data_IF_473715348702
#
_entry.id   IF_473715348702
#
_cell.length_a   1.000
_cell.length_b   1.000
_cell.length_c   1.000
_cell.angle_alpha   90.00
_cell.angle_beta   90.00
_cell.angle_gamma   90.00
#
_symmetry.space_group_name_H-M   'P 1'
#
loop_
_entity.id
_entity.type
_entity.pdbx_description
1 polymer ?
#
# COMPACT_ATOMS: atom_id res chain seq x y z
N UNK A 1 10.45 16.39 12.24
CA UNK A 1 12.29 16.16 11.27
C UNK A 1 13.51 15.88 11.81
N UNK A 2 13.51 14.76 11.41
CA UNK A 2 15.13 13.80 12.23
C UNK A 2 16.12 14.51 11.05
N UNK A 3 17.19 15.71 11.11
CA UNK A 3 18.42 15.87 9.95
C UNK A 3 19.49 15.24 10.79
N UNK A 4 19.98 13.87 10.33
CA UNK A 4 21.76 13.64 10.81
C UNK A 4 22.59 13.71 9.71
N UNK A 5 22.81 15.14 9.50
CA UNK A 5 23.91 15.65 8.45
C UNK A 5 25.20 14.69 8.91
N UNK A 6 26.00 14.30 8.16
CA UNK A 6 27.56 13.77 8.14
C UNK A 6 27.53 12.67 9.18
N UNK A 7 26.73 11.91 9.78
CA UNK A 7 27.06 10.67 10.63
C UNK A 7 25.93 9.53 9.93
N UNK A 8 26.82 8.39 10.33
CA UNK A 8 26.50 7.30 10.17
C UNK A 8 25.21 6.63 9.29
N UNK A 9 24.34 6.07 8.30
CA UNK A 9 23.19 6.07 8.22
C UNK A 9 22.41 5.58 8.95
N UNK A 10 21.48 5.42 8.97
CA UNK A 10 20.56 4.87 10.63
C UNK A 10 19.22 4.77 10.35
N UNK A 11 18.52 3.36 10.53
CA UNK A 11 17.33 2.80 10.31
C UNK A 11 16.78 2.63 11.28
N UNK A 12 15.48 3.68 11.17
CA UNK A 12 14.53 3.70 12.10
C UNK A 12 13.11 3.00 11.44
N UNK A 13 13.38 1.98 12.69
CA UNK A 13 12.15 0.96 12.32
C UNK A 13 11.02 1.05 13.74
N UNK A 14 9.54 1.52 12.80
CA UNK A 14 8.66 1.43 13.32
C UNK A 14 8.31 0.14 14.61
N UNK A 15 8.27 0.03 15.53
CA UNK A 15 8.03 -0.91 16.71
C UNK A 15 6.70 -1.15 17.32
N UNK A 16 5.62 -0.12 17.48
CA UNK A 16 4.47 0.47 17.68
C UNK A 16 4.74 0.99 19.00
N UNK A 17 3.66 0.31 20.08
CA UNK A 17 3.89 1.43 21.34
C UNK A 17 4.59 -0.12 22.37
N UNK A 18 4.83 0.84 23.22
CA UNK A 18 5.54 -0.15 24.51
C UNK A 18 4.41 -0.11 25.35
N UNK A 19 4.29 -1.35 25.38
CA UNK A 19 3.44 -2.27 26.09
C UNK A 19 3.89 -3.26 27.62
N UNK A 20 3.81 -2.65 28.59
CA UNK A 20 4.83 -4.17 29.57
C UNK A 20 5.78 -3.91 29.51
N UNK A 21 6.93 -3.02 28.79
CA UNK A 21 7.99 -3.65 28.72
C UNK A 21 8.54 -4.27 27.29
N UNK A 22 7.35 -4.44 26.63
CA UNK A 22 7.67 -5.34 25.02
C UNK A 22 7.01 -4.20 23.97
N UNK A 23 7.34 -4.23 22.83
CA UNK A 23 6.99 -3.56 22.02
C UNK A 23 5.72 -4.36 21.59
N UNK A 24 4.04 -3.21 20.99
CA UNK A 24 3.27 -4.29 20.74
C UNK A 24 2.99 -3.35 19.49
N UNK A 25 2.31 -4.18 18.14
CA UNK A 25 2.05 -3.74 17.14
C UNK A 25 0.91 -2.64 17.10
N UNK A 26 0.78 -1.80 17.04
CA UNK A 26 -0.73 -0.80 16.95
C UNK A 26 -1.87 -1.29 16.16
N UNK A 27 -1.38 -1.74 15.09
CA UNK A 27 -2.22 -2.26 13.75
C UNK A 27 -2.11 -3.25 12.68
N UNK A 28 -2.66 -3.25 11.78
CA UNK A 28 -2.59 -3.96 10.36
C UNK A 28 -2.65 -2.96 9.36
N UNK A 29 -1.42 -3.39 8.34
CA UNK A 29 -1.09 -2.62 7.17
C UNK A 29 -1.41 -3.74 5.47
N UNK A 30 -1.14 -3.10 4.98
CA UNK A 30 -1.20 -3.46 3.55
C UNK A 30 -0.14 -2.36 2.66
N UNK A 31 0.68 -3.05 1.80
CA UNK A 31 1.26 -2.36 1.11
C UNK A 31 0.68 -2.85 -1.06
N UNK A 32 0.37 -1.77 -1.80
CA UNK A 32 -0.47 -2.19 -2.59
C UNK A 32 0.07 -1.84 -3.91
N UNK A 33 0.66 -2.49 -4.98
CA UNK A 33 1.53 -2.13 -6.15
C UNK A 33 0.59 -2.47 -7.14
N UNK A 34 0.44 -1.54 -7.84
CA UNK A 34 -0.36 -1.86 -9.47
C UNK A 34 0.87 -2.04 -10.12
N UNK A 35 -0.21 -2.98 -11.43
CA UNK A 35 1.03 -3.30 -12.73
C UNK A 35 -0.35 -3.17 -13.90
N UNK A 36 -0.66 -2.03 -14.60
CA UNK A 36 -1.21 -1.77 -15.79
C UNK A 36 -0.85 -2.42 -16.77
N UNK A 37 -1.57 -2.48 -17.88
CA UNK A 37 -1.36 -2.93 -19.37
C UNK A 37 -0.68 -1.43 -20.35
N UNK A 38 -0.19 -1.81 -21.03
CA UNK A 38 0.70 -0.87 -21.94
C UNK A 38 2.16 -0.03 -21.32
N UNK A 39 1.78 1.22 -21.82
CA UNK A 39 2.89 2.11 -21.15
C UNK A 39 2.89 2.61 -19.41
N UNK A 40 1.49 2.51 -19.17
CA UNK A 40 1.24 3.04 -18.12
C UNK A 40 1.71 2.17 -16.86
N UNK A 41 2.94 1.19 -16.65
CA UNK A 41 2.60 0.04 -16.15
C UNK A 41 2.35 0.56 -14.19
N UNK A 42 2.60 1.52 -13.99
CA UNK A 42 2.31 1.77 -12.73
C UNK A 42 1.28 2.40 -11.81
N UNK A 43 0.42 2.09 -13.24
CA UNK A 43 -1.11 2.78 -12.98
C UNK A 43 -1.50 4.30 -12.40
N UNK A 44 -0.81 5.00 -12.92
CA UNK A 44 -0.42 6.43 -12.73
C UNK A 44 -1.42 7.02 -13.03
N UNK A 45 -2.95 7.55 -12.11
CA UNK A 45 -4.03 7.98 -11.67
C UNK A 45 -5.32 7.21 -11.67
N UNK A 46 -4.53 5.91 -11.44
CA UNK A 46 -5.54 4.86 -11.07
C UNK A 46 -5.98 5.61 -9.68
N UNK A 47 -7.41 5.04 -8.79
CA UNK A 47 -8.07 5.09 -7.70
C UNK A 47 -8.08 3.13 -7.12
N UNK A 48 -7.17 3.37 -5.92
CA UNK A 48 -7.45 1.99 -5.18
C UNK A 48 -8.15 2.71 -3.96
N UNK A 49 -9.43 1.73 -4.06
CA UNK A 49 -10.43 1.57 -2.95
C UNK A 49 -10.19 0.58 -1.83
N UNK A 50 -9.93 0.62 -0.44
CA UNK A 50 -9.68 -0.11 0.70
C UNK A 50 -10.68 -0.13 1.49
N UNK A 51 -11.58 -1.83 1.53
CA UNK A 51 -12.67 -1.56 2.09
C UNK A 51 -11.93 -2.54 3.20
N UNK A 52 -12.55 -2.46 4.78
CA UNK A 52 -12.30 -2.94 6.02
C UNK A 52 -13.13 -3.00 6.53
N UNK A 53 -14.45 -3.98 7.28
CA UNK A 53 -15.68 -3.61 7.64
C UNK A 53 -16.47 -2.80 6.82
N UNK A 54 -16.52 -1.36 7.99
CA UNK A 54 -18.02 -0.69 6.99
C UNK A 54 -16.71 0.58 6.28
N UNK A 55 -15.65 1.07 6.76
CA UNK A 55 -14.90 2.70 6.23
C UNK A 55 -14.06 1.48 5.52
N UNK A 56 -14.24 2.86 3.97
CA UNK A 56 -14.04 2.43 2.88
C UNK A 56 -12.77 3.79 3.09
N UNK A 57 -11.68 3.60 2.25
CA UNK A 57 -10.62 4.42 2.76
C UNK A 57 -9.87 4.60 1.04
N UNK A 58 -10.39 5.61 0.39
CA UNK A 58 -9.81 5.63 -1.27
C UNK A 58 -8.00 5.69 -1.10
N UNK A 59 -7.27 5.84 -2.07
CA UNK A 59 -6.03 6.38 -2.28
C UNK A 59 -5.79 6.29 -3.40
N UNK A 60 -5.64 7.96 -3.93
CA UNK A 60 -5.08 8.07 -5.80
C UNK A 60 -3.70 7.40 -5.83
N UNK A 61 -3.47 6.93 -6.99
CA UNK A 61 -1.93 6.49 -7.20
C UNK A 61 -1.05 8.01 -7.94
N UNK A 62 -0.38 8.67 -7.80
CA UNK A 62 -0.32 10.26 -8.45
C UNK A 62 1.35 9.75 -8.26
N UNK A 63 2.05 10.60 -9.46
CA UNK A 63 3.45 10.81 -9.57
C UNK A 63 3.35 12.59 -9.26
N UNK A 64 4.20 12.87 -8.61
CA UNK A 64 4.23 14.25 -8.23
C UNK A 64 3.89 15.13 -7.09
N UNK A 65 3.59 15.33 -5.48
CA UNK A 65 3.03 15.91 -4.83
C UNK A 65 3.69 16.29 -3.69
N UNK A 66 3.86 17.47 -3.30
CA UNK A 66 4.53 18.66 -2.54
C UNK A 66 6.19 18.41 -2.89
N UNK A 67 6.81 19.52 -2.48
CA UNK A 67 8.28 19.89 -2.49
C UNK A 67 9.16 18.72 -2.97
N UNK A 68 9.01 18.48 -4.71
CA UNK A 68 10.38 17.87 -5.53
C UNK A 68 9.54 16.33 -4.75
N UNK A 69 8.52 15.96 -4.50
CA UNK A 69 8.60 14.56 -3.94
C UNK A 69 7.34 13.79 -4.97
N UNK A 70 7.98 12.41 -5.29
CA UNK A 70 6.74 11.58 -6.41
C UNK A 70 6.66 10.53 -5.79
N UNK A 71 5.45 9.69 -5.27
CA UNK A 71 5.59 8.38 -4.91
C UNK A 71 5.20 7.49 -5.51
N UNK A 72 6.24 6.69 -6.74
CA UNK A 72 5.89 5.40 -7.33
C UNK A 72 6.05 3.92 -6.99
N UNK A 73 5.17 3.16 -6.78
CA UNK A 73 5.52 1.85 -5.95
C UNK A 73 4.65 1.50 -5.15
N UNK A 74 4.59 1.15 -4.21
CA UNK A 74 4.04 0.86 -3.18
C UNK A 74 3.17 1.79 -2.51
N UNK A 75 1.77 1.54 -2.51
CA UNK A 75 0.85 2.62 -1.69
C UNK A 75 0.41 1.49 -0.37
N UNK A 76 1.00 2.78 0.67
CA UNK A 76 0.61 2.37 1.73
C UNK A 76 -1.14 2.47 2.34
N UNK A 77 -1.51 1.06 3.26
CA UNK A 77 -2.89 1.82 3.74
C UNK A 77 -2.64 0.96 4.59
N UNK A 78 -3.08 1.98 5.80
CA UNK A 78 -3.19 1.36 7.42
C UNK A 78 -4.93 0.86 7.65
N UNK A 79 -4.54 -1.04 7.87
CA UNK A 79 -6.26 -1.06 8.15
C UNK A 79 -6.60 -1.42 9.21
N UNK A 80 -5.60 -0.89 9.94
CA UNK A 80 -6.83 -0.80 11.84
C UNK A 80 -6.27 -2.09 12.67
N UNK A 81 -7.54 -2.81 13.01
CA UNK A 81 -7.30 -4.29 13.55
C UNK A 81 -7.49 -5.16 12.85
N UNK A 82 -8.49 -4.84 11.21
CA UNK A 82 -8.68 -5.61 10.11
C UNK A 82 -7.84 -6.85 9.98
N UNK A 83 -8.37 -7.91 9.84
CA UNK A 83 -7.08 -9.01 9.32
C UNK A 83 -7.40 -9.18 8.11
N UNK A 84 -8.47 -8.71 7.12
CA UNK A 84 -8.73 -9.31 5.48
C UNK A 84 -8.91 -7.37 5.87
N UNK A 85 -8.95 -6.70 4.16
CA UNK A 85 -9.50 -5.96 3.74
C UNK A 85 -9.97 -6.35 2.60
N UNK A 86 -10.98 -5.42 1.49
CA UNK A 86 -11.27 -5.85 0.28
C UNK A 86 -10.82 -4.64 -0.94
N UNK A 87 -10.08 -4.92 -1.46
CA UNK A 87 -9.72 -3.49 -2.63
C UNK A 87 -10.49 -4.07 -3.67
N UNK A 88 -10.45 -2.82 -4.56
CA UNK A 88 -10.88 -2.76 -5.71
C UNK A 88 -10.15 -1.22 -6.34
N UNK A 89 -9.57 -1.93 -7.91
CA UNK A 89 -9.06 -0.43 -8.43
C UNK A 89 -9.96 0.19 -9.50
N UNK A 90 -10.26 1.40 -9.76
CA UNK A 90 -10.31 2.44 -11.15
C UNK A 90 -8.90 2.46 -11.47
N UNK A 91 -8.86 1.95 -12.62
CA UNK A 91 -7.56 2.23 -14.09
C UNK A 91 -7.51 3.73 -14.28
N UNK A 92 -6.91 4.13 -15.10
CA UNK A 92 -6.73 5.49 -15.50
C UNK A 92 -8.11 5.50 -16.99
N UNK A 93 -8.05 4.44 -17.43
CA UNK A 93 -8.77 3.82 -18.68
C UNK A 93 -10.82 4.07 -17.95
N UNK A 94 -11.05 4.24 -16.78
CA UNK A 94 -12.44 4.38 -15.95
C UNK A 94 -12.44 2.61 -15.64
N UNK A 95 -11.97 1.52 -16.31
CA UNK A 95 -12.34 0.43 -16.01
C UNK A 95 -12.28 -0.04 -14.56
N UNK A 96 -12.42 -1.03 -14.40
CA UNK A 96 -12.90 -1.53 -13.06
C UNK A 96 -12.16 -2.81 -13.11
N UNK A 97 -11.00 -3.21 -11.70
CA UNK A 97 -10.75 -4.57 -11.47
C UNK A 97 -11.79 -5.41 -11.02
N UNK A 98 -11.55 -6.55 -10.55
CA UNK A 98 -12.16 -7.52 -9.52
C UNK A 98 -11.86 -6.99 -8.65
N UNK A 99 -13.03 -7.17 -7.74
CA UNK A 99 -12.84 -7.13 -5.84
C UNK A 99 -11.68 -8.22 -5.36
N UNK A 100 -10.68 -7.97 -5.33
CA UNK A 100 -9.58 -8.89 -4.11
C UNK A 100 -10.16 -8.63 -2.78
N UNK A 101 -10.53 -9.69 -2.49
CA UNK A 101 -10.12 -10.22 -0.75
C UNK A 101 -8.56 -10.42 -0.25
N UNK A 102 -7.65 -10.11 0.74
CA UNK A 102 -6.61 -9.99 0.85
C UNK A 102 -6.52 -9.80 2.49
N UNK A 103 -5.16 -11.08 3.36
CA UNK A 103 -5.25 -10.58 4.21
C UNK A 103 -3.99 -9.68 4.45
N UNK A 104 -4.08 -9.04 5.75
CA UNK A 104 -3.74 -7.77 6.07
C UNK A 104 -2.08 -8.22 6.08
N UNK A 105 -1.55 -7.40 6.44
CA UNK A 105 -0.06 -7.41 6.77
C UNK A 105 1.07 -7.94 6.03
N UNK A 106 0.42 -7.75 4.06
CA UNK A 106 0.58 -8.06 3.59
C UNK A 106 1.58 -7.48 2.31
N UNK A 107 2.15 -7.60 1.33
CA UNK A 107 2.41 -6.97 0.01
C UNK A 107 1.81 -7.72 -1.16
N UNK A 108 1.19 -6.82 -1.82
CA UNK A 108 -0.19 -7.40 -2.45
C UNK A 108 0.27 -6.93 -3.99
N UNK A 109 0.02 -7.32 -4.87
CA UNK A 109 0.81 -6.70 -6.93
C UNK A 109 -1.32 -7.19 -7.14
N UNK A 110 -1.41 -5.74 -7.65
CA UNK A 110 -2.75 -6.06 -8.60
C UNK A 110 -2.61 -5.68 -9.47
N UNK A 111 -2.61 -6.71 -11.22
CA UNK A 111 -2.08 -6.69 -12.99
C UNK A 111 -3.93 -6.16 -13.01
N UNK A 112 -4.13 -5.61 -13.74
CA UNK A 112 -5.37 -4.96 -14.67
C UNK A 112 -5.49 -6.15 -15.47
N UNK A 113 -6.90 -6.82 -15.40
CA UNK A 113 -7.42 -7.64 -16.19
C UNK A 113 -7.09 -9.11 -15.28
N UNK A 114 -5.99 -9.07 -14.25
CA UNK A 114 -6.16 -10.48 -13.32
C UNK A 114 -7.01 -10.18 -12.69
N UNK A 115 -7.80 -11.78 -12.58
CA UNK A 115 -8.69 -12.39 -11.71
C UNK A 115 -8.43 -12.61 -10.01
N UNK A 116 -7.30 -12.74 -10.04
CA UNK A 116 -6.59 -12.52 -8.47
C UNK A 116 -5.43 -11.91 -8.42
N UNK A 117 -5.09 -11.58 -7.18
CA UNK A 117 -4.11 -10.60 -6.74
C UNK A 117 -3.29 -11.49 -6.08
N UNK A 118 -1.89 -10.83 -6.38
CA UNK A 118 -1.01 -11.72 -6.04
C UNK A 118 -0.26 -11.03 -4.81
N UNK A 119 0.18 -12.21 -4.02
CA UNK A 119 0.95 -11.78 -3.02
C UNK A 119 2.75 -12.07 -3.56
N UNK A 120 3.07 -10.97 -2.88
CA UNK A 120 5.02 -10.44 -3.15
C UNK A 120 5.73 -10.47 -1.77
N UNK A 121 6.49 -11.73 -1.83
CA UNK A 121 7.26 -11.76 -0.94
C UNK A 121 8.83 -11.55 -1.56
N UNK A 122 9.33 -11.35 -0.62
CA UNK A 122 10.99 -10.91 -1.10
C UNK A 122 11.96 -12.52 -1.23
N UNK A 123 12.81 -12.13 -2.44
CA UNK A 123 13.61 -13.49 -2.36
C UNK A 123 14.63 -13.38 -1.18
N UNK A 124 15.18 -14.48 -0.81
CA UNK A 124 16.06 -14.59 0.33
C UNK A 124 17.19 -14.23 0.05
#
# INVERSE_FOLDING_TARGET
MVVNRGQPASLFRNRGVMQQGAPRRMGNWLQIRLKAKGGNIHGVGAKITVKTGTPTMPRDVQVGGGHASGHLGWTHVGVGTSERAQIRVQWPNGDWSHPYRVFANQFVVIEEGAAAARYWYPEE
#
